data_IF_316685641277
#
_entry.id   IF_316685641277
#
_cell.length_a   1.000
_cell.length_b   1.000
_cell.length_c   1.000
_cell.angle_alpha   90.00
_cell.angle_beta   90.00
_cell.angle_gamma   90.00
#
_symmetry.space_group_name_H-M   'P 1'
#
loop_
_entity.id
_entity.type
_entity.pdbx_description
1 polymer ?
#
# COMPACT_ATOMS: atom_id res chain seq x y z
N UNK A 1 6.25 24.39 -1.78
CA UNK A 1 5.57 24.03 -2.79
C UNK A 1 4.34 23.45 -1.82
N UNK A 2 3.02 23.73 -1.72
CA UNK A 2 1.85 23.16 -0.59
C UNK A 2 1.74 21.78 -0.48
N UNK A 3 1.80 20.83 0.48
CA UNK A 3 1.87 19.87 0.27
C UNK A 3 0.54 19.14 -0.47
N UNK A 4 -0.52 19.95 -0.12
CA UNK A 4 -1.97 19.50 -1.30
C UNK A 4 -1.78 19.44 -2.74
N UNK A 5 -0.43 20.88 -3.35
CA UNK A 5 -0.02 20.27 -4.43
C UNK A 5 0.29 18.87 -4.61
N UNK A 6 1.38 18.87 -3.65
CA UNK A 6 1.89 17.31 -4.03
C UNK A 6 1.27 16.68 -3.98
N UNK A 7 0.01 16.27 -3.24
CA UNK A 7 -1.05 15.00 -3.37
C UNK A 7 -2.06 15.17 -4.53
N UNK A 8 -2.41 16.39 -5.27
CA UNK A 8 -3.05 16.88 -6.09
C UNK A 8 -1.88 15.63 -7.61
N UNK A 9 -0.89 16.48 -7.45
CA UNK A 9 0.59 15.64 -8.66
C UNK A 9 0.24 13.96 -8.68
N UNK A 10 0.38 13.65 -7.23
CA UNK A 10 0.68 12.13 -7.27
C UNK A 10 -0.27 11.50 -7.60
N UNK A 11 -2.03 11.56 -7.21
CA UNK A 11 -3.29 11.30 -7.73
C UNK A 11 -2.87 11.39 -9.20
N UNK A 12 -3.01 12.80 -9.84
CA UNK A 12 -2.88 13.00 -11.06
C UNK A 12 -2.17 12.08 -12.25
N UNK A 13 -0.77 11.74 -11.90
CA UNK A 13 0.20 10.92 -12.34
C UNK A 13 0.05 9.46 -12.08
N UNK A 14 -0.94 8.67 -11.02
CA UNK A 14 -1.77 7.94 -10.94
C UNK A 14 -0.18 7.12 -10.04
N UNK A 15 0.70 7.50 -9.71
CA UNK A 15 1.46 7.19 -9.21
C UNK A 15 1.20 6.44 -7.22
N UNK A 16 0.30 6.65 -6.86
CA UNK A 16 -0.41 5.98 -6.38
C UNK A 16 -0.54 4.75 -6.19
N UNK A 17 0.30 3.59 -5.61
CA UNK A 17 -0.31 2.37 -5.35
C UNK A 17 -0.68 2.00 -4.14
N UNK A 18 -1.97 2.40 -3.75
CA UNK A 18 -2.70 2.65 -2.07
C UNK A 18 -3.78 2.09 -2.35
N UNK A 19 -4.00 0.81 -1.19
CA UNK A 19 -5.32 0.34 -0.49
C UNK A 19 -6.23 1.02 -0.26
N UNK A 20 -7.62 1.37 -0.45
CA UNK A 20 -8.06 2.22 0.26
C UNK A 20 -9.37 1.96 1.60
N UNK A 21 -8.72 2.28 2.37
CA UNK A 21 -9.44 2.21 3.78
C UNK A 21 -10.37 3.29 4.09
N UNK A 22 -11.92 2.85 4.32
CA UNK A 22 -12.68 3.55 4.33
C UNK A 22 -13.71 3.08 5.75
N UNK A 23 -13.86 4.08 6.89
CA UNK A 23 -15.25 4.20 7.69
C UNK A 23 -14.90 5.51 8.40
N UNK A 24 -14.26 6.93 7.73
CA UNK A 24 -14.15 7.81 8.11
C UNK A 24 -13.64 8.78 7.16
N UNK A 25 -13.73 8.36 5.44
CA UNK A 25 -13.05 9.16 4.42
C UNK A 25 -11.39 9.43 4.91
N UNK A 26 -10.43 9.14 5.28
CA UNK A 26 -9.02 8.99 5.10
C UNK A 26 -8.36 8.47 4.39
N UNK A 27 -7.68 8.86 3.21
CA UNK A 27 -6.59 8.26 2.28
C UNK A 27 -5.54 8.14 3.43
N UNK A 28 -4.99 6.69 3.89
CA UNK A 28 -4.20 6.82 4.13
C UNK A 28 -2.92 5.64 3.24
N UNK A 29 -1.59 6.05 3.18
CA UNK A 29 -0.88 5.66 2.16
C UNK A 29 -0.31 4.49 3.23
N UNK A 30 -0.44 3.07 3.25
CA UNK A 30 -0.05 2.01 3.70
C UNK A 30 1.32 1.24 2.96
N UNK A 31 1.78 2.06 1.93
CA UNK A 31 2.71 1.20 0.98
C UNK A 31 4.25 0.79 1.74
N UNK A 32 4.49 1.95 2.30
CA UNK A 32 5.78 1.79 2.77
C UNK A 32 5.57 0.80 4.34
N UNK A 33 4.91 1.07 5.62
CA UNK A 33 4.54 0.56 6.43
C UNK A 33 4.32 -1.47 6.14
N UNK A 34 3.77 -1.03 4.82
CA UNK A 34 3.19 -2.56 4.47
C UNK A 34 4.39 -3.50 3.97
N UNK A 35 5.26 -2.68 3.02
CA UNK A 35 6.18 -3.53 2.59
C UNK A 35 6.89 -3.56 3.86
N UNK A 36 7.33 -3.02 4.81
CA UNK A 36 8.15 -3.21 6.23
C UNK A 36 7.65 -4.73 6.83
N UNK A 37 6.35 -4.84 6.70
CA UNK A 37 5.55 -5.95 7.78
C UNK A 37 5.93 -7.07 6.67
N UNK A 38 5.67 -7.29 5.35
CA UNK A 38 6.32 -8.10 4.37
C UNK A 38 7.78 -8.35 4.09
N UNK A 39 8.54 -7.39 4.74
CA UNK A 39 10.53 -7.95 4.53
C UNK A 39 10.54 -8.17 5.97
N UNK A 40 10.19 -7.88 6.86
CA UNK A 40 10.33 -8.55 8.37
C UNK A 40 9.58 -10.33 8.62
N UNK A 41 8.89 -10.46 7.69
CA UNK A 41 8.12 -11.54 8.21
C UNK A 41 9.19 -12.37 6.86
N UNK A 42 9.29 -12.30 6.55
CA UNK A 42 10.39 -12.87 5.36
C UNK A 42 11.39 -13.32 5.55
N UNK A 43 12.19 -12.29 6.57
CA UNK A 43 13.42 -12.60 7.28
C UNK A 43 12.88 -13.51 8.43
N UNK A 44 11.96 -13.63 8.74
CA UNK A 44 12.09 -14.30 10.18
C UNK A 44 11.87 -15.31 10.01
N UNK A 45 10.86 -15.76 8.51
CA UNK A 45 10.34 -17.25 8.24
C UNK A 45 11.00 -17.65 7.27
N UNK A 46 12.27 -17.11 6.85
CA UNK A 46 13.33 -17.53 5.93
C UNK A 46 12.35 -17.78 4.20
N UNK A 47 11.61 -16.27 4.01
CA UNK A 47 10.46 -16.96 2.90
C UNK A 47 11.60 -16.15 1.29
N UNK A 48 11.58 -16.90 0.73
CA UNK A 48 12.43 -16.13 -0.69
C UNK A 48 11.30 -16.08 -1.93
N UNK A 49 10.44 -15.03 -2.23
CA UNK A 49 9.86 -14.52 -2.93
C UNK A 49 9.78 -13.39 -3.39
N UNK A 50 9.18 -12.97 -3.88
CA UNK A 50 8.88 -11.46 -5.06
C UNK A 50 7.57 -10.46 -4.12
N UNK A 51 8.35 -9.65 -3.28
CA UNK A 51 7.73 -8.44 -2.04
C UNK A 51 6.74 -8.04 -3.22
N UNK A 52 7.12 -7.46 -4.30
CA UNK A 52 6.38 -6.77 -5.30
C UNK A 52 4.65 -7.60 -5.55
N UNK A 53 4.66 -8.43 -6.01
CA UNK A 53 3.87 -9.54 -6.27
C UNK A 53 3.28 -9.72 -4.96
N UNK A 54 3.89 -10.15 -3.53
CA UNK A 54 3.01 -10.34 -2.09
C UNK A 54 2.64 -8.66 -2.11
N UNK A 55 2.56 -7.60 -2.07
CA UNK A 55 2.34 -6.49 -1.95
C UNK A 55 0.59 -6.62 -2.66
N UNK A 56 0.62 -6.84 -3.92
CA UNK A 56 -0.22 -6.95 -5.06
C UNK A 56 -1.64 -8.01 -4.45
N UNK A 57 -0.89 -8.87 -3.89
CA UNK A 57 -1.94 -10.30 -3.62
C UNK A 57 -2.50 -9.66 -2.67
N UNK A 58 -1.29 -9.17 -1.23
CA UNK A 58 -2.30 -9.02 -0.22
C UNK A 58 -3.39 -7.14 -0.11
N UNK A 59 -2.92 -6.35 -1.49
CA UNK A 59 -3.38 -5.72 -1.92
C UNK A 59 -5.17 -5.45 -2.39
N UNK A 60 -5.00 -6.67 -3.45
CA UNK A 60 -6.07 -7.39 -3.81
C UNK A 60 -7.11 -8.27 -2.29
N UNK A 61 -6.36 -8.90 -1.19
CA UNK A 61 -6.78 -9.57 -0.38
C UNK A 61 -7.94 -8.34 0.50
N UNK A 62 -7.17 -6.65 0.82
CA UNK A 62 -7.78 -5.96 1.23
C UNK A 62 -9.22 -5.38 0.72
N UNK A 63 -8.56 -5.44 -0.09
CA UNK A 63 -10.19 -4.54 -1.32
C UNK A 63 -11.38 -5.41 -1.44
N UNK A 64 -10.73 -6.97 -1.78
CA UNK A 64 -12.18 -8.18 -1.80
C UNK A 64 -13.06 -7.95 -0.15
N UNK A 65 -12.18 -7.60 1.07
CA UNK A 65 -12.64 -7.39 2.50
C UNK A 65 -13.35 -6.03 2.16
N UNK A 66 -13.24 -5.05 1.27
CA UNK A 66 -14.00 -4.12 1.49
C UNK A 66 -15.22 -3.72 0.89
N UNK A 67 -15.17 -4.77 -0.27
CA UNK A 67 -16.46 -4.54 -1.23
C UNK A 67 -16.28 -4.36 -2.15
#
# INVERSE_FOLDING_TARGET
MNDEQKLVEKLQSRSFCGVIFDFDGTVIDIKEPLKRAIEEAFAEYGIKDDIGQTIREIGSVIESVQG
#
